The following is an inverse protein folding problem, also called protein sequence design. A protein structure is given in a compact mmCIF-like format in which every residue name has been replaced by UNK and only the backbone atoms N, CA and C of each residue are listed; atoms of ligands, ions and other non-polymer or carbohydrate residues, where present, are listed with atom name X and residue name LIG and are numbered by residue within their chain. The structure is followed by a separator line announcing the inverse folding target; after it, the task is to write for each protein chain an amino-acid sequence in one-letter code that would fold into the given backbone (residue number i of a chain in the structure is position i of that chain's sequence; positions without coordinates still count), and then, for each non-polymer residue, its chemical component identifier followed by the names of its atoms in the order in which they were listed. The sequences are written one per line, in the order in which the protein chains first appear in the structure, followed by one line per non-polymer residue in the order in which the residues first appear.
data_IF_389942047648
#
_entry.id   IF_389942047648
#
_cell.length_a   1.000
_cell.length_b   1.000
_cell.length_c   1.000
_cell.angle_alpha   90.00
_cell.angle_beta   90.00
_cell.angle_gamma   90.00
#
_symmetry.space_group_name_H-M   'P 1'
#
loop_
_entity.id
_entity.type
_entity.pdbx_description
1 polymer ?
#
# COMPACT_ATOMS: atom_id res chain seq x y z
N UNK A 1 -32.21 -25.41 55.32
CA UNK A 1 -33.36 -25.66 55.86
C UNK A 1 -34.11 -24.79 57.03
N UNK A 2 -35.19 -24.37 56.65
CA UNK A 2 -36.68 -25.84 56.64
C UNK A 2 -36.53 -25.39 55.29
N UNK A 3 -38.18 -24.86 55.27
CA UNK A 3 -38.81 -25.19 53.59
C UNK A 3 -39.33 -23.69 52.73
N UNK A 4 -39.65 -24.66 51.93
CA UNK A 4 -40.33 -25.30 51.01
C UNK A 4 -42.08 -25.08 51.29
N UNK A 5 -42.66 -25.23 49.52
CA UNK A 5 -44.27 -25.57 50.00
C UNK A 5 -44.44 -25.36 48.27
N UNK A 6 -44.21 -26.61 47.74
CA UNK A 6 -45.65 -27.20 47.12
C UNK A 6 -47.00 -26.50 46.39
N UNK A 7 -47.90 -26.56 45.33
CA UNK A 7 -47.80 -27.81 44.38
C UNK A 7 -48.50 -27.75 43.35
N UNK A 8 -48.33 -28.41 41.88
CA UNK A 8 -49.27 -28.76 40.98
C UNK A 8 -50.47 -28.19 40.99
N UNK A 9 -51.12 -27.93 39.61
CA UNK A 9 -51.92 -29.26 38.87
C UNK A 9 -51.86 -28.81 37.37
N UNK A 10 -52.10 -29.61 36.04
CA UNK A 10 -52.69 -29.96 34.94
C UNK A 10 -54.29 -30.02 35.13
N UNK A 11 -54.83 -28.97 34.09
CA UNK A 11 -56.18 -29.75 33.30
C UNK A 11 -55.98 -29.51 32.03
N UNK A 12 -56.51 -30.07 30.97
CA UNK A 12 -56.91 -30.18 29.78
C UNK A 12 -58.56 -30.14 30.00
N UNK A 13 -58.92 -29.33 28.81
CA UNK A 13 -60.53 -29.79 27.70
C UNK A 13 -61.19 -28.33 27.77
N UNK A 14 -62.15 -27.88 26.86
CA UNK A 14 -62.03 -28.89 25.41
C UNK A 14 -63.11 -27.39 24.73
N UNK A 15 -63.03 -27.74 23.15
CA UNK A 15 -63.55 -27.24 22.34
C UNK A 15 -65.21 -26.83 22.69
N UNK A 16 -65.66 -25.66 21.64
CA UNK A 16 -66.82 -25.59 20.80
C UNK A 16 -66.77 -25.18 19.27
N UNK A 17 -67.29 -25.53 18.08
CA UNK A 17 -67.38 -25.52 16.92
C UNK A 17 -68.27 -25.31 16.48
N UNK A 18 -68.65 -24.52 15.12
CA UNK A 18 -69.71 -24.50 14.24
C UNK A 18 -69.00 -24.64 12.32
N UNK A 19 -68.59 -25.56 12.13
CA UNK A 19 -69.96 -26.09 11.22
C UNK A 19 -71.01 -25.37 10.32
N UNK A 20 -70.76 -25.82 8.83
CA UNK A 20 -71.33 -25.92 8.09
C UNK A 20 -70.98 -26.27 6.64
N UNK A 21 -70.93 -27.70 5.76
CA UNK A 21 -71.59 -28.74 5.49
C UNK A 21 -71.55 -28.82 4.47
N UNK A 22 -71.52 -30.44 4.48
CA UNK A 22 -71.42 -31.34 3.42
C UNK A 22 -72.47 -31.56 2.43
N UNK A 23 -72.98 -32.33 1.25
CA UNK A 23 -71.50 -33.39 0.99
C UNK A 23 -71.11 -33.34 -0.51
N UNK A 24 -71.07 -34.89 -0.79
CA UNK A 24 -70.45 -35.34 -1.98
C UNK A 24 -71.12 -36.14 -2.95
N UNK A 25 -70.86 -36.51 -4.11
CA UNK A 25 -70.86 -37.59 -5.00
C UNK A 25 -69.90 -37.59 -6.62
N UNK A 26 -69.49 -38.80 -6.96
CA UNK A 26 -68.51 -39.02 -7.80
C UNK A 26 -69.10 -38.71 -9.18
N UNK A 27 -67.56 -38.72 -10.38
CA UNK A 27 -67.10 -38.99 -11.58
C UNK A 27 -68.66 -38.82 -13.20
N UNK A 28 -68.38 -37.81 -13.61
CA UNK A 28 -68.43 -38.40 -15.08
C UNK A 28 -67.15 -37.51 -15.98
N UNK A 29 -66.47 -38.28 -16.89
CA UNK A 29 -65.51 -38.09 -17.98
C UNK A 29 -66.59 -37.43 -19.16
N UNK A 30 -65.87 -36.37 -19.80
CA UNK A 30 -65.71 -35.40 -20.83
C UNK A 30 -64.91 -34.85 -21.04
N UNK A 31 -64.05 -34.95 -22.65
CA UNK A 31 -62.99 -34.65 -23.15
C UNK A 31 -63.66 -33.32 -24.12
N UNK A 32 -62.69 -32.12 -24.02
CA UNK A 32 -62.86 -30.79 -25.08
C UNK A 32 -61.54 -30.54 -25.10
N UNK A 33 -61.13 -30.09 -26.10
CA UNK A 33 -60.44 -29.52 -26.78
C UNK A 33 -59.54 -29.05 -26.11
N UNK A 34 -57.92 -29.17 -26.97
CA UNK A 34 -56.64 -28.47 -26.87
C UNK A 34 -56.33 -27.41 -27.19
N UNK A 35 -56.49 -25.88 -26.66
CA UNK A 35 -55.85 -25.03 -27.51
C UNK A 35 -54.67 -24.77 -28.40
N UNK A 36 -54.33 -24.39 -29.58
CA UNK A 36 -52.80 -24.10 -30.12
C UNK A 36 -51.69 -23.39 -29.26
N UNK A 37 -50.89 -24.08 -28.86
CA UNK A 37 -49.88 -23.44 -28.32
C UNK A 37 -48.75 -22.56 -28.91
N UNK A 38 -49.27 -20.89 -28.63
CA UNK A 38 -48.32 -19.64 -29.14
C UNK A 38 -47.17 -20.37 -28.70
N UNK A 39 -46.20 -20.69 -30.01
CA UNK A 39 -45.04 -20.30 -29.86
C UNK A 39 -44.27 -18.96 -30.42
N UNK A 40 -43.88 -18.55 -29.17
CA UNK A 40 -42.96 -17.33 -28.74
C UNK A 40 -41.86 -17.36 -29.17
N UNK A 41 -41.83 -16.80 -30.49
CA UNK A 41 -40.40 -16.91 -30.93
C UNK A 41 -39.43 -16.17 -30.34
N UNK A 42 -38.51 -16.12 -29.69
CA UNK A 42 -37.26 -15.28 -28.89
C UNK A 42 -36.73 -14.81 -29.92
N UNK A 43 -35.75 -13.54 -30.01
CA UNK A 43 -35.04 -12.89 -31.12
C UNK A 43 -33.65 -13.92 -30.67
N UNK A 44 -32.86 -14.20 -32.07
CA UNK A 44 -31.70 -14.76 -31.61
C UNK A 44 -30.56 -14.09 -30.72
N UNK A 45 -30.31 -14.46 -29.76
CA UNK A 45 -29.65 -14.02 -29.00
C UNK A 45 -27.85 -14.16 -29.15
N UNK A 46 -27.29 -13.41 -29.59
CA UNK A 46 -25.94 -13.39 -30.21
C UNK A 46 -25.26 -13.67 -28.90
N UNK A 47 -24.36 -14.86 -29.06
CA UNK A 47 -23.58 -15.67 -28.29
C UNK A 47 -22.63 -14.82 -27.95
N UNK A 48 -22.13 -13.98 -27.33
CA UNK A 48 -21.49 -12.90 -26.85
C UNK A 48 -19.96 -14.21 -26.55
N UNK A 49 -18.77 -14.18 -27.11
CA UNK A 49 -17.59 -15.30 -26.68
C UNK A 49 -17.74 -14.72 -24.76
N UNK A 50 -17.47 -15.77 -24.47
CA UNK A 50 -16.76 -15.84 -22.90
C UNK A 50 -15.89 -15.20 -22.77
N UNK A 51 -15.54 -13.96 -21.98
CA UNK A 51 -14.31 -12.67 -22.05
C UNK A 51 -12.99 -13.84 -22.05
N UNK A 52 -11.90 -13.38 -22.71
CA UNK A 52 -10.62 -14.53 -22.16
C UNK A 52 -10.47 -14.63 -20.65
N UNK A 53 -9.73 -15.82 -20.49
CA UNK A 53 -9.38 -16.00 -19.08
C UNK A 53 -8.88 -14.77 -18.73
N UNK A 54 -9.04 -14.05 -17.27
CA UNK A 54 -8.17 -13.13 -17.03
C UNK A 54 -6.75 -13.98 -16.39
N UNK A 55 -5.32 -13.12 -17.41
CA UNK A 55 -4.13 -13.37 -16.90
C UNK A 55 -4.10 -13.45 -15.86
N UNK A 56 -3.34 -14.67 -15.46
CA UNK A 56 -3.28 -14.65 -13.76
C UNK A 56 -2.19 -13.97 -13.32
N UNK A 57 -2.07 -12.95 -12.15
CA UNK A 57 -1.34 -12.16 -11.62
C UNK A 57 -0.14 -12.61 -11.51
N UNK A 58 1.30 -12.07 -12.08
CA UNK A 58 2.51 -12.30 -12.16
C UNK A 58 3.06 -11.14 -11.75
N UNK A 59 4.24 -11.01 -11.29
CA UNK A 59 4.81 -10.20 -10.38
C UNK A 59 6.09 -10.27 -11.76
N UNK A 60 7.21 -8.93 -11.93
CA UNK A 60 8.11 -8.82 -12.93
C UNK A 60 9.04 -10.20 -12.67
N UNK A 61 9.19 -10.25 -11.26
CA UNK A 61 10.00 -11.76 -10.80
C UNK A 61 9.67 -13.02 -10.62
N UNK A 62 8.80 -13.21 -11.31
CA UNK A 62 8.29 -14.54 -11.51
C UNK A 62 8.45 -14.94 -12.88
N UNK A 63 8.52 -13.20 -13.67
CA UNK A 63 8.43 -13.94 -15.14
C UNK A 63 10.27 -14.09 -15.85
N UNK A 64 10.56 -15.42 -15.31
CA UNK A 64 11.94 -15.77 -15.32
C UNK A 64 12.63 -15.39 -17.26
N UNK A 65 11.75 -15.93 -17.84
CA UNK A 65 11.89 -15.67 -19.57
C UNK A 65 11.91 -14.33 -20.19
N UNK A 66 11.61 -13.29 -19.42
CA UNK A 66 11.67 -12.06 -19.46
C UNK A 66 12.85 -11.11 -19.34
N UNK A 67 13.44 -11.79 -18.53
CA UNK A 67 15.12 -10.91 -17.56
C UNK A 67 16.02 -11.83 -17.46
N UNK A 68 16.37 -13.35 -17.07
CA UNK A 68 17.21 -14.16 -16.99
C UNK A 68 17.99 -13.91 -18.47
N UNK A 69 17.51 -13.71 -19.75
CA UNK A 69 18.54 -13.89 -21.24
C UNK A 69 19.35 -12.43 -21.23
N UNK A 70 18.65 -11.71 -19.84
CA UNK A 70 19.41 -10.29 -19.94
C UNK A 70 20.52 -10.13 -18.98
N UNK A 71 20.29 -11.27 -18.39
CA UNK A 71 21.21 -11.23 -17.07
C UNK A 71 22.81 -12.23 -17.57
N UNK A 72 22.25 -13.07 -18.14
CA UNK A 72 23.69 -14.02 -18.81
C UNK A 72 24.63 -13.09 -19.03
N UNK A 73 25.73 -13.81 -18.15
CA UNK A 73 27.45 -13.32 -18.24
C UNK A 73 27.58 -11.91 -17.94
N UNK A 74 26.78 -11.38 -17.29
CA UNK A 74 26.73 -10.20 -16.36
C UNK A 74 26.70 -10.13 -15.00
N UNK A 75 27.18 -9.52 -14.33
CA UNK A 75 27.70 -9.17 -12.91
C UNK A 75 26.93 -8.48 -12.28
N UNK A 76 25.80 -8.81 -11.33
CA UNK A 76 24.36 -8.77 -10.99
C UNK A 76 24.56 -8.26 -9.58
N UNK A 77 24.04 -7.02 -9.24
CA UNK A 77 23.58 -6.57 -8.18
C UNK A 77 22.54 -6.43 -7.85
N UNK A 78 22.36 -6.78 -6.58
CA UNK A 78 20.52 -6.89 -5.95
C UNK A 78 20.02 -6.03 -5.51
N UNK A 79 19.05 -4.86 -5.70
CA UNK A 79 18.82 -4.06 -4.78
C UNK A 79 17.22 -4.94 -3.96
N UNK A 80 17.18 -5.03 -2.97
CA UNK A 80 15.91 -5.68 -2.58
C UNK A 80 15.62 -5.83 -1.41
N UNK A 81 14.63 -6.40 -0.71
CA UNK A 81 14.72 -6.19 0.68
C UNK A 81 13.63 -7.95 1.20
N UNK A 82 12.89 -7.92 2.26
CA UNK A 82 12.30 -9.13 2.64
C UNK A 82 11.08 -9.19 1.70
N UNK A 83 10.57 -8.13 1.19
CA UNK A 83 9.23 -8.92 0.26
C UNK A 83 10.03 -9.13 -1.50
N UNK A 84 10.92 -9.53 -1.45
CA UNK A 84 11.69 -9.74 -2.86
C UNK A 84 11.63 -11.25 -2.94
N UNK A 85 10.65 -11.60 -2.94
CA UNK A 85 10.38 -13.52 -3.17
C UNK A 85 10.05 -13.80 -4.52
N UNK A 86 10.06 -15.64 -4.47
CA UNK A 86 9.45 -15.70 -5.60
C UNK A 86 8.88 -16.91 -5.70
N UNK A 87 7.39 -17.30 -5.44
CA UNK A 87 7.15 -17.99 -4.85
C UNK A 87 7.45 -18.14 -3.46
N UNK A 88 7.77 -19.27 -2.38
CA UNK A 88 8.33 -19.06 -1.37
C UNK A 88 10.30 -19.08 -1.15
N UNK A 89 11.05 -18.54 -2.08
CA UNK A 89 12.16 -18.14 -2.25
C UNK A 89 12.17 -17.17 -2.11
N UNK A 90 13.82 -16.16 -1.54
CA UNK A 90 14.03 -15.12 -2.13
C UNK A 90 14.39 -14.81 -3.45
N UNK A 91 14.72 -13.95 -4.17
CA UNK A 91 15.17 -13.45 -5.14
C UNK A 91 16.71 -13.64 -5.76
N UNK A 92 17.08 -13.46 -4.57
CA UNK A 92 18.52 -13.44 -4.17
C UNK A 92 18.65 -15.27 -4.52
N UNK A 93 18.05 -15.88 -3.36
CA UNK A 93 18.35 -17.36 -3.40
C UNK A 93 18.30 -18.12 -4.91
N UNK A 94 16.72 -18.02 -5.65
CA UNK A 94 16.44 -18.15 -7.02
C UNK A 94 17.58 -17.81 -8.10
N UNK A 95 18.04 -16.68 -8.27
CA UNK A 95 18.64 -16.21 -9.17
C UNK A 95 20.27 -16.85 -9.09
N UNK A 96 20.76 -17.32 -7.80
CA UNK A 96 22.50 -18.04 -7.74
C UNK A 96 21.59 -19.57 -7.88
N UNK A 97 20.50 -20.10 -7.80
CA UNK A 97 20.30 -21.44 -8.16
C UNK A 97 19.67 -21.70 -9.51
N UNK A 98 19.82 -20.00 -10.05
CA UNK A 98 19.48 -20.34 -11.82
C UNK A 98 21.01 -19.80 -12.92
N UNK A 99 22.46 -20.08 -11.50
CA UNK A 99 23.11 -20.19 -12.18
C UNK A 99 23.69 -18.32 -12.23
N UNK A 100 23.03 -17.69 -12.20
CA UNK A 100 23.23 -15.59 -11.74
C UNK A 100 24.25 -15.43 -11.26
N UNK A 101 25.73 -14.87 -11.42
CA UNK A 101 26.57 -14.19 -10.86
C UNK A 101 26.35 -12.76 -10.16
N UNK A 102 25.30 -13.39 -9.01
CA UNK A 102 24.85 -11.80 -8.54
C UNK A 102 26.51 -11.88 -7.33
N UNK A 103 26.90 -10.58 -6.99
CA UNK A 103 28.07 -10.33 -6.74
C UNK A 103 27.75 -9.16 -5.33
N UNK A 104 26.42 -8.83 -4.82
CA UNK A 104 26.22 -7.96 -4.24
C UNK A 104 24.89 -7.77 -3.92
N UNK A 105 24.56 -7.87 -2.52
CA UNK A 105 23.32 -7.36 -2.09
C UNK A 105 23.19 -5.63 -1.63
N UNK A 106 22.07 -5.00 -2.43
CA UNK A 106 21.69 -3.95 -1.31
C UNK A 106 20.59 -4.20 -0.84
N UNK A 107 20.43 -3.59 0.27
CA UNK A 107 19.59 -3.23 1.88
C UNK A 107 18.81 -2.10 1.55
N UNK A 108 17.87 -1.86 1.43
CA UNK A 108 17.40 0.09 1.73
C UNK A 108 16.91 -0.51 3.27
N UNK A 109 15.96 0.44 3.50
CA UNK A 109 15.54 0.56 5.32
C UNK A 109 15.65 -1.33 5.81
N UNK A 110 15.09 -1.60 6.65
CA UNK A 110 15.25 -2.83 7.77
C UNK A 110 16.18 -3.95 7.11
N UNK A 111 16.67 -4.00 6.14
CA UNK A 111 17.99 -4.92 5.61
C UNK A 111 16.78 -5.95 4.51
N UNK A 112 17.17 -6.70 4.15
CA UNK A 112 17.02 -8.34 3.68
C UNK A 112 16.13 -9.11 3.54
N UNK A 113 16.71 -9.75 4.64
CA UNK A 113 15.50 -10.88 5.17
C UNK A 113 14.61 -10.29 5.88
N UNK A 114 14.54 -9.30 6.32
CA UNK A 114 13.14 -8.94 6.78
C UNK A 114 13.41 -9.13 8.83
N UNK A 115 14.56 -9.33 8.88
CA UNK A 115 15.08 -9.62 10.79
C UNK A 115 15.43 -8.49 11.25
N UNK A 116 15.49 -7.25 10.57
CA UNK A 116 16.15 -6.20 11.39
C UNK A 116 14.74 -5.42 11.86
N UNK A 117 14.83 -4.03 12.76
CA UNK A 117 14.33 -3.54 13.39
C UNK A 117 13.73 -2.14 12.76
N UNK A 118 12.90 -1.53 12.43
CA UNK A 118 12.83 -0.06 12.39
C UNK A 118 13.72 0.66 12.36
N UNK A 119 14.31 1.73 11.74
CA UNK A 119 15.52 2.65 11.86
C UNK A 119 16.87 2.02 12.27
N UNK A 120 16.75 0.75 12.14
CA UNK A 120 17.71 -0.48 12.80
C UNK A 120 19.28 0.38 11.66
N UNK A 121 20.73 0.60 11.63
CA UNK A 121 21.67 0.73 11.42
C UNK A 121 21.88 -1.13 10.44
N UNK A 122 21.26 -1.03 9.12
CA UNK A 122 22.18 -2.33 8.87
C UNK A 122 23.44 -2.03 8.75
N UNK A 123 24.54 -2.92 9.07
CA UNK A 123 25.56 -2.97 9.24
C UNK A 123 26.15 -3.21 7.58
N UNK A 124 27.35 -2.95 7.27
CA UNK A 124 27.81 -3.81 5.63
C UNK A 124 28.58 -4.87 6.47
N UNK A 125 27.94 -6.26 5.62
CA UNK A 125 28.49 -7.70 6.35
C UNK A 125 28.24 -8.76 4.76
N UNK A 126 28.45 -9.89 5.40
CA UNK A 126 27.49 -11.17 4.74
C UNK A 126 26.39 -11.35 4.82
N UNK A 127 25.76 -12.00 3.75
CA UNK A 127 24.32 -13.08 3.98
C UNK A 127 24.79 -14.19 4.23
N UNK A 128 24.40 -14.77 5.14
CA UNK A 128 24.73 -16.21 6.26
C UNK A 128 24.35 -17.10 5.30
N UNK A 129 23.66 -17.13 4.45
CA UNK A 129 23.23 -17.98 3.60
C UNK A 129 23.92 -18.09 2.04
N UNK A 130 23.95 -16.97 1.36
CA UNK A 130 24.70 -17.09 0.19
C UNK A 130 26.31 -17.08 0.18
N UNK A 131 26.25 -16.31 1.27
CA UNK A 131 27.98 -15.26 1.82
C UNK A 131 28.52 -14.53 0.89
N UNK A 132 27.44 -13.51 -0.09
CA UNK A 132 27.80 -13.04 -0.80
C UNK A 132 27.43 -11.04 0.23
N UNK A 133 28.18 -10.20 -0.36
CA UNK A 133 28.30 -9.31 0.50
C UNK A 133 27.13 -8.32 0.53
N UNK A 134 26.59 -7.46 1.30
CA UNK A 134 25.16 -6.95 2.25
C UNK A 134 26.01 -5.51 2.58
N UNK A 135 25.03 -4.44 1.32
CA UNK A 135 25.51 -3.36 1.59
C UNK A 135 24.15 -2.71 2.03
N UNK A 136 24.56 -1.32 2.88
CA UNK A 136 22.97 -0.39 3.60
C UNK A 136 23.02 0.37 2.48
N UNK A 137 21.86 0.63 2.04
CA UNK A 137 21.59 1.93 1.21
C UNK A 137 20.05 2.75 2.35
N UNK A 138 20.65 2.81 3.41
CA UNK A 138 19.86 3.86 4.61
C UNK A 138 21.11 4.54 5.49
N UNK A 139 20.54 5.32 6.20
CA UNK A 139 21.37 5.92 7.09
C UNK A 139 22.18 7.17 6.75
N UNK A 140 23.43 6.70 6.26
CA UNK A 140 24.58 7.57 6.15
C UNK A 140 25.04 7.48 4.41
N UNK A 141 25.06 5.93 3.68
CA UNK A 141 24.90 5.69 2.69
C UNK A 141 23.17 5.41 2.01
N UNK A 142 22.76 6.51 1.47
CA UNK A 142 21.70 6.12 0.32
C UNK A 142 21.70 5.91 -0.88
N UNK A 143 22.76 6.69 -1.51
CA UNK A 143 23.51 6.04 -2.80
C UNK A 143 24.46 5.24 -2.90
N UNK A 144 24.48 3.97 -3.58
CA UNK A 144 25.16 3.27 -4.35
C UNK A 144 26.71 4.40 -4.73
N UNK A 145 27.70 3.46 -3.64
CA UNK A 145 28.91 4.54 -4.38
C UNK A 145 30.24 3.85 -5.43
N UNK A 146 30.36 4.98 -6.27
CA UNK A 146 31.21 4.22 -7.33
C UNK A 146 31.94 2.61 -7.48
N UNK A 147 32.62 2.61 -6.03
CA UNK A 147 32.94 1.63 -5.39
C UNK A 147 31.98 0.19 -5.15
N UNK A 148 31.17 0.40 -4.67
CA UNK A 148 30.10 -0.63 -4.87
C UNK A 148 30.02 -1.19 -6.21
N UNK A 149 30.01 -0.58 -6.89
CA UNK A 149 29.55 -0.96 -8.23
C UNK A 149 30.56 -0.86 -9.09
N UNK A 150 32.03 -0.91 -8.67
CA UNK A 150 32.67 -1.82 -9.33
C UNK A 150 32.88 -2.61 -9.79
N UNK A 151 32.66 -3.75 -9.20
CA UNK A 151 31.99 -5.06 -9.60
C UNK A 151 30.45 -5.42 -10.03
N UNK A 152 29.92 -4.58 -10.20
CA UNK A 152 28.43 -4.78 -11.55
C UNK A 152 28.15 -4.00 -12.67
N UNK A 153 27.63 -4.87 -13.25
CA UNK A 153 27.36 -4.60 -14.78
C UNK A 153 25.84 -3.71 -14.64
N UNK A 154 24.74 -4.69 -14.33
CA UNK A 154 23.68 -4.74 -13.94
C UNK A 154 22.46 -4.41 -12.57
N UNK A 155 22.10 -3.35 -12.13
CA UNK A 155 21.48 -3.54 -10.76
C UNK A 155 20.27 -3.98 -10.84
N UNK A 156 19.58 -4.92 -10.49
CA UNK A 156 18.16 -5.20 -10.34
C UNK A 156 17.28 -5.06 -9.21
N UNK A 157 15.95 -4.29 -9.22
CA UNK A 157 15.65 -3.72 -8.32
C UNK A 157 14.36 -4.55 -8.01
N UNK A 158 13.86 -5.20 -6.73
CA UNK A 158 12.63 -5.93 -6.97
C UNK A 158 12.27 -5.71 -5.53
N UNK A 159 11.59 -4.68 -5.34
CA UNK A 159 10.74 -3.90 -3.72
C UNK A 159 9.69 -3.87 -3.70
N UNK A 160 8.61 -4.35 -3.06
CA UNK A 160 6.88 -4.18 -2.74
C UNK A 160 6.95 -2.96 -2.02
N UNK A 161 6.97 -1.63 -2.95
CA UNK A 161 6.29 -0.22 -2.80
C UNK A 161 5.02 -0.66 -2.13
N UNK A 162 4.29 0.72 -1.47
CA UNK A 162 3.12 1.34 -0.79
C UNK A 162 1.90 2.20 -1.77
N UNK A 163 3.02 2.90 -2.84
CA UNK A 163 2.01 3.80 -3.29
C UNK A 163 2.45 5.00 -2.81
N UNK A 164 3.06 5.49 -1.81
CA UNK A 164 3.08 6.82 -1.19
C UNK A 164 4.54 7.37 -1.07
N UNK A 165 4.35 8.64 -1.45
CA UNK A 165 5.45 9.31 -1.68
C UNK A 165 6.44 9.53 -0.72
N UNK A 166 6.19 9.48 0.45
CA UNK A 166 7.19 9.18 1.49
C UNK A 166 7.45 7.81 2.07
N UNK A 167 7.11 6.95 1.51
CA UNK A 167 7.18 5.77 1.65
C UNK A 167 8.85 4.97 0.69
N UNK A 168 10.10 5.28 1.63
CA UNK A 168 11.49 5.79 0.86
C UNK A 168 11.90 4.44 -0.04
N UNK A 169 11.22 3.88 -0.52
CA UNK A 169 11.74 2.33 -1.26
C UNK A 169 12.36 3.49 -2.76
N UNK A 170 11.01 4.12 -3.17
CA UNK A 170 11.26 5.21 -4.54
C UNK A 170 12.41 6.38 -4.49
N UNK A 171 12.27 6.57 -3.19
CA UNK A 171 13.95 7.31 -2.92
C UNK A 171 15.04 6.71 -3.23
N UNK A 172 15.05 5.47 -2.86
CA UNK A 172 16.42 4.12 -3.06
C UNK A 172 16.05 3.66 -4.45
N UNK A 173 15.24 3.74 -5.34
CA UNK A 173 15.24 3.74 -6.71
C UNK A 173 15.85 4.48 -7.04
N UNK A 174 15.41 5.81 -7.15
CA UNK A 174 16.45 7.14 -7.92
C UNK A 174 17.79 7.28 -7.59
N UNK A 175 18.32 6.66 -6.48
CA UNK A 175 19.16 6.89 -6.32
C UNK A 175 20.23 5.73 -7.09
N UNK A 176 19.62 4.79 -6.74
CA UNK A 176 20.03 3.36 -7.62
C UNK A 176 20.13 4.02 -9.28
N UNK A 177 19.12 4.42 -9.69
CA UNK A 177 19.26 4.90 -11.28
C UNK A 177 20.47 5.95 -11.22
N UNK A 178 20.54 6.31 -10.26
CA UNK A 178 21.25 7.54 -10.47
C UNK A 178 22.56 7.19 -10.51
N UNK A 179 23.15 6.51 -9.28
CA UNK A 179 24.26 5.65 -9.47
C UNK A 179 24.54 4.99 -10.72
N UNK A 180 23.82 4.26 -11.23
CA UNK A 180 23.70 3.65 -12.26
C UNK A 180 23.97 4.61 -14.23
N UNK A 181 23.11 5.55 -13.99
CA UNK A 181 23.49 6.51 -14.84
C UNK A 181 25.13 7.23 -15.27
N UNK A 182 25.54 7.48 -13.84
CA UNK A 182 26.60 7.97 -13.49
C UNK A 182 28.38 7.09 -13.98
N UNK A 183 27.75 5.76 -13.54
CA UNK A 183 28.97 4.60 -13.65
C UNK A 183 28.23 3.67 -14.84
N UNK A 184 27.56 4.12 -16.21
CA UNK A 184 27.01 3.59 -16.95
C UNK A 184 26.49 2.26 -17.37
N UNK A 185 26.02 1.71 -15.36
CA UNK A 185 25.23 0.60 -15.58
C UNK A 185 23.75 0.32 -15.58
N UNK A 186 23.48 -0.83 -16.30
CA UNK A 186 21.98 -1.15 -16.81
C UNK A 186 21.04 -1.13 -15.19
N UNK A 187 20.09 -0.77 -15.36
CA UNK A 187 18.64 -1.20 -14.00
C UNK A 187 17.70 -1.91 -14.85
N UNK A 188 17.41 -2.99 -14.06
CA UNK A 188 16.31 -3.83 -14.43
C UNK A 188 15.13 -3.76 -13.35
N UNK A 189 14.36 -2.95 -13.84
CA UNK A 189 13.00 -2.92 -12.48
C UNK A 189 12.42 -4.38 -12.87
N UNK A 190 12.46 -4.85 -11.70
CA UNK A 190 10.73 -6.80 -11.45
C UNK A 190 9.90 -5.51 -10.55
N UNK A 191 9.22 -5.63 -11.77
CA UNK A 191 8.03 -4.23 -11.53
C UNK A 191 6.71 -5.22 -10.54
N UNK A 192 6.30 -4.91 -9.40
CA UNK A 192 5.21 -4.84 -8.47
C UNK A 192 3.81 -4.10 -8.21
N UNK A 193 2.62 -4.73 -7.84
CA UNK A 193 1.63 -4.19 -8.26
C UNK A 193 1.07 -3.04 -7.08
N UNK A 194 1.14 -1.80 -7.28
CA UNK A 194 0.79 -0.55 -6.14
C UNK A 194 -0.80 -1.13 -5.67
N UNK A 195 0.08 -1.04 -4.36
CA UNK A 195 -1.74 -1.37 -3.78
C UNK A 195 -2.50 -0.38 -3.34
N UNK A 196 -1.87 0.87 -3.23
CA UNK A 196 -3.08 2.37 -3.33
C UNK A 196 -2.60 2.63 -5.02
N UNK A 197 -2.74 1.63 -5.94
CA UNK A 197 -2.53 2.34 -7.15
C UNK A 197 -3.54 2.46 -8.65
N UNK A 198 -4.68 2.40 -7.59
CA UNK A 198 -6.18 3.10 -8.31
C UNK A 198 -6.28 4.23 -7.70
N UNK A 199 -5.64 5.29 -7.38
CA UNK A 199 -6.23 6.65 -7.40
C UNK A 199 -4.98 7.15 -7.57
N UNK A 200 -5.35 8.93 -7.39
CA UNK A 200 -3.73 10.11 -8.16
C UNK A 200 -4.68 10.91 -7.04
N UNK A 201 -3.99 11.10 -5.57
CA UNK A 201 -4.38 12.09 -4.76
C UNK A 201 -3.56 12.80 -3.91
N UNK A 202 -3.69 13.69 -3.27
CA UNK A 202 -2.81 14.77 -2.25
C UNK A 202 -2.10 15.72 -2.85
N UNK A 203 -1.69 17.00 -2.18
CA UNK A 203 -0.42 17.77 -2.10
C UNK A 203 0.42 17.29 -3.24
N UNK A 204 0.95 17.95 -4.29
CA UNK A 204 2.34 17.48 -5.11
C UNK A 204 3.53 18.36 -4.73
N UNK A 205 4.53 17.70 -4.29
CA UNK A 205 5.92 18.00 -3.85
C UNK A 205 6.53 19.38 -4.56
N UNK A 206 6.38 20.67 -3.69
CA UNK A 206 7.47 21.37 -3.77
C UNK A 206 8.63 21.33 -3.75
N UNK A 207 9.46 21.87 -4.92
CA UNK A 207 11.44 21.87 -4.39
C UNK A 207 11.77 22.22 -3.40
N UNK A 208 11.70 23.17 -2.82
CA UNK A 208 11.61 23.27 -1.27
C UNK A 208 11.34 22.64 -0.27
N UNK A 209 10.65 21.41 -0.55
CA UNK A 209 10.47 20.82 0.57
C UNK A 209 11.00 18.90 -0.01
N UNK A 210 11.59 19.14 -0.61
CA UNK A 210 12.60 17.73 -1.25
C UNK A 210 13.20 17.57 -0.51
N UNK A 211 13.48 16.05 0.14
CA UNK A 211 13.67 15.01 1.15
C UNK A 211 14.07 13.86 0.86
N UNK A 212 14.68 12.46 1.40
CA UNK A 212 14.62 11.47 1.43
C UNK A 212 13.18 10.67 1.66
N UNK A 213 11.94 11.42 2.05
CA UNK A 213 10.50 11.17 1.87
C UNK A 213 10.32 12.12 0.95
N UNK A 214 10.62 12.26 0.07
CA UNK A 214 10.06 13.29 -1.00
C UNK A 214 10.95 13.39 -2.23
N UNK A 215 11.36 12.99 -3.21
CA UNK A 215 12.14 13.29 -4.06
C UNK A 215 12.21 13.52 -5.04
N UNK A 216 10.68 13.87 -5.95
CA UNK A 216 10.13 14.08 -7.10
C UNK A 216 8.81 15.05 -7.06
N UNK A 217 8.36 15.93 -8.20
CA UNK A 217 7.30 16.40 -8.04
C UNK A 217 6.29 15.57 -8.19
N UNK A 218 5.74 14.52 -6.95
CA UNK A 218 4.74 13.86 -7.20
C UNK A 218 3.91 14.05 -6.38
N UNK A 219 2.13 13.50 -6.15
CA UNK A 219 1.72 13.43 -5.27
C UNK A 219 1.59 12.70 -4.28
N UNK A 220 0.81 12.85 -3.18
CA UNK A 220 1.53 12.23 -1.38
C UNK A 220 1.11 10.76 -2.30
N UNK A 221 -0.37 10.44 -2.88
CA UNK A 221 -0.77 9.12 -3.77
C UNK A 221 -0.34 9.10 -5.00
N UNK A 222 0.85 8.41 -5.39
CA UNK A 222 0.89 8.72 -6.99
C UNK A 222 0.63 8.04 -7.89
N UNK A 223 -0.32 6.68 -7.58
CA UNK A 223 -0.95 5.57 -8.65
C UNK A 223 -0.08 5.41 -9.56
N UNK A 224 1.17 5.07 -9.21
CA UNK A 224 2.12 4.73 -10.02
C UNK A 224 2.81 3.36 -9.46
N UNK A 225 3.24 2.45 -10.21
CA UNK A 225 3.99 1.13 -9.51
C UNK A 225 5.09 1.73 -9.37
N UNK A 226 6.58 0.85 -9.23
CA UNK A 226 7.71 1.42 -9.47
C UNK A 226 8.73 1.10 -10.56
N UNK A 227 7.91 -0.04 -11.84
CA UNK A 227 8.33 0.65 -12.81
C UNK A 227 7.82 1.60 -13.48
N UNK A 228 6.82 2.31 -13.39
CA UNK A 228 6.40 3.57 -14.22
C UNK A 228 6.96 4.51 -13.72
N UNK A 229 7.28 4.53 -12.35
CA UNK A 229 7.71 5.73 -11.35
C UNK A 229 9.46 5.70 -12.16
N UNK A 230 9.90 4.26 -12.35
CA UNK A 230 11.19 4.79 -12.74
C UNK A 230 11.25 5.09 -14.23
N UNK A 231 10.48 4.74 -15.27
CA UNK A 231 10.33 5.10 -16.56
C UNK A 231 9.98 6.88 -16.28
N UNK A 232 8.94 7.08 -15.52
CA UNK A 232 8.43 8.56 -15.18
C UNK A 232 10.16 9.39 -14.39
N UNK A 233 10.81 8.94 -13.86
CA UNK A 233 11.90 9.65 -13.72
C UNK A 233 13.34 9.65 -14.58
N UNK A 234 13.07 8.63 -15.22
CA UNK A 234 13.85 8.58 -16.66
C UNK A 234 13.77 9.30 -17.68
N UNK A 235 12.66 9.66 -17.88
CA UNK A 235 11.73 10.85 -19.25
C UNK A 235 11.52 11.58 -18.73
N UNK A 236 10.99 12.54 -17.47
CA UNK A 236 11.29 13.70 -17.01
C UNK A 236 12.28 14.10 -16.50
N UNK A 237 13.46 13.56 -16.75
CA UNK A 237 15.30 13.59 -16.48
C UNK A 237 15.41 14.03 -14.93
N UNK A 238 14.72 13.46 -14.27
CA UNK A 238 14.96 13.78 -12.81
C UNK A 238 16.29 13.61 -12.05
N UNK A 239 16.86 12.72 -12.81
CA UNK A 239 18.39 12.28 -11.82
C UNK A 239 19.52 13.57 -12.35
N UNK A 240 20.04 13.74 -11.32
CA UNK A 240 21.32 14.91 -11.36
C UNK A 240 21.69 15.30 -12.75
N UNK A 241 22.26 15.97 -13.32
CA UNK A 241 22.67 16.55 -14.29
C UNK A 241 21.13 16.35 -15.52
N UNK A 242 19.97 15.95 -14.98
CA UNK A 242 19.67 15.47 -16.47
C UNK A 242 19.67 14.49 -17.07
N UNK A 243 20.73 13.21 -16.50
CA UNK A 243 20.56 11.96 -17.03
C UNK A 243 19.85 11.07 -17.11
N UNK A 244 20.36 10.16 -17.79
CA UNK A 244 19.09 9.18 -18.02
C UNK A 244 19.58 7.47 -17.77
N UNK A 245 19.60 6.52 -17.07
CA UNK A 245 19.89 5.03 -16.87
C UNK A 245 19.32 4.51 -17.78
N UNK A 246 19.87 3.19 -18.54
CA UNK A 246 19.63 2.26 -19.20
C UNK A 246 18.55 1.50 -18.60
N UNK A 247 17.55 1.86 -18.58
CA UNK A 247 16.51 0.98 -18.18
C UNK A 247 15.75 0.27 -18.79
N UNK A 248 15.85 -0.81 -18.20
CA UNK A 248 14.50 -2.10 -18.49
C UNK A 248 13.38 -2.40 -17.27
N UNK A 249 12.07 -2.38 -17.78
CA UNK A 249 11.11 -2.50 -16.70
C UNK A 249 10.27 -4.03 -17.29
N UNK A 250 10.71 -4.90 -16.27
CA UNK A 250 9.72 -6.46 -16.43
C UNK A 250 8.16 -6.05 -15.62
N UNK A 251 7.54 -5.97 -16.45
CA UNK A 251 5.77 -5.11 -16.25
C UNK A 251 5.35 -6.41 -15.49
N UNK A 252 4.23 -6.39 -14.77
CA UNK A 252 3.19 -7.32 -13.68
C UNK A 252 2.29 -7.90 -15.26
N UNK A 253 2.38 -9.29 -15.00
CA UNK A 253 1.62 -9.45 -15.69
C UNK A 253 -0.11 -9.53 -15.02
N UNK A 254 -1.39 -9.50 -15.54
CA UNK A 254 -2.73 -9.48 -15.32
C UNK A 254 -3.15 -8.56 -13.96
N UNK A 255 -2.24 -7.28 -14.07
CA UNK A 255 -2.60 -6.51 -13.37
C UNK A 255 -3.41 -4.77 -14.28
N UNK A 256 -3.88 -3.95 -13.71
CA UNK A 256 -4.86 -2.68 -13.80
C UNK A 256 -4.55 -1.85 -12.59
N UNK A 257 -4.70 -0.40 -12.99
CA UNK A 257 -4.92 0.21 -11.84
C UNK A 257 -5.86 0.06 -11.12
N UNK A 258 -6.96 -0.56 -11.15
CA UNK A 258 -8.25 -1.02 -10.62
C UNK A 258 -7.95 -2.05 -10.05
N UNK A 259 -7.28 -2.65 -10.21
CA UNK A 259 -6.64 -4.44 -8.97
C UNK A 259 -6.08 -3.67 -7.83
N UNK A 260 -7.61 -4.20 -6.61
CA UNK A 260 -7.05 -3.92 -5.63
C UNK A 260 -6.39 -4.92 -4.80
N UNK A 261 -4.75 -4.89 -4.72
CA UNK A 261 -3.48 -5.84 -4.31
C UNK A 261 -3.38 -5.84 -2.90
N UNK A 262 -3.54 -7.09 -2.12
CA UNK A 262 -3.11 -7.30 -1.14
C UNK A 262 -1.58 -7.78 -0.75
N UNK A 263 -0.73 -7.20 -0.27
CA UNK A 263 0.35 -8.01 -0.28
C UNK A 263 0.69 -8.87 0.68
N UNK A 264 1.17 -10.16 -0.03
CA UNK A 264 1.62 -11.27 0.62
C UNK A 264 2.69 -11.49 2.02
N UNK A 265 3.63 -10.34 2.00
CA UNK A 265 4.40 -10.04 2.67
C UNK A 265 4.35 -8.46 3.28
N UNK A 266 4.20 -8.30 4.41
CA UNK A 266 4.10 -7.00 5.01
C UNK A 266 5.48 -6.02 4.95
N UNK A 267 5.37 -4.89 4.21
CA UNK A 267 6.29 -4.08 3.83
C UNK A 267 7.33 -3.44 4.53
N UNK A 268 7.02 -3.38 5.86
CA UNK A 268 7.49 -2.81 6.95
C UNK A 268 7.17 -3.12 8.00
N UNK A 269 7.99 -3.30 9.16
CA UNK A 269 7.38 -3.91 11.18
C UNK A 269 5.98 -3.55 10.89
N UNK A 270 6.19 -2.00 10.91
CA UNK A 270 4.78 -1.18 10.90
C UNK A 270 3.61 -1.07 10.23
N UNK A 271 4.07 -1.56 8.99
CA UNK A 271 2.36 -2.00 7.73
C UNK A 271 2.27 -3.23 8.27
N UNK A 272 1.61 -4.13 9.12
CA UNK A 272 1.26 -5.17 9.45
C UNK A 272 0.47 -5.74 8.39
N UNK A 273 -0.67 -5.24 8.18
CA UNK A 273 -1.43 -5.80 7.00
C UNK A 273 -1.82 -5.02 5.69
N UNK A 274 -3.27 -5.38 5.41
CA UNK A 274 -3.41 -4.60 3.69
C UNK A 274 -4.45 -3.37 4.53
N UNK A 275 -5.11 -3.42 5.47
CA UNK A 275 -5.95 -1.98 5.76
C UNK A 275 -5.04 -1.10 7.05
N UNK A 276 -3.55 -1.13 7.32
CA UNK A 276 -2.64 -0.28 7.97
C UNK A 276 -2.07 0.74 6.36
N UNK A 277 -1.83 -0.80 5.14
CA UNK A 277 -1.32 -0.38 3.70
C UNK A 277 -2.74 0.78 3.64
N UNK A 278 -3.46 0.58 3.02
CA UNK A 278 -4.68 1.79 2.86
C UNK A 278 -5.00 2.66 3.93
N UNK A 279 -4.39 2.87 5.03
CA UNK A 279 -4.41 3.90 6.02
C UNK A 279 -3.56 5.07 5.87
N UNK A 280 -2.48 4.04 5.64
CA UNK A 280 -0.84 4.82 5.45
C UNK A 280 -0.88 6.44 4.89
N UNK A 281 -1.50 6.54 3.56
CA UNK A 281 -1.28 7.82 3.36
C UNK A 281 -1.75 8.96 3.87
N UNK A 282 -2.91 8.73 4.37
CA UNK A 282 -4.09 9.81 5.19
C UNK A 282 -3.04 9.81 6.52
N UNK A 283 -2.70 8.30 7.54
CA UNK A 283 -2.70 8.81 8.86
C UNK A 283 -0.76 8.78 8.81
N UNK A 284 -0.17 8.90 8.06
CA UNK A 284 1.26 9.29 8.20
C UNK A 284 1.77 10.65 7.88
N UNK A 285 0.57 10.88 7.61
CA UNK A 285 0.45 12.92 8.03
C UNK A 285 0.86 13.23 9.36
N UNK A 286 0.27 12.16 10.40
CA UNK A 286 0.42 13.18 11.75
C UNK A 286 1.85 12.33 12.15
N UNK A 287 2.54 11.49 11.92
CA UNK A 287 4.23 11.67 11.74
C UNK A 287 4.74 12.83 11.86
N UNK A 288 4.66 13.66 11.21
CA UNK A 288 4.14 15.43 11.14
C UNK A 288 3.44 16.10 12.49
N UNK A 289 3.15 16.28 13.32
CA UNK A 289 2.70 16.22 14.32
C UNK A 289 2.97 16.02 15.94
N UNK A 290 1.94 16.60 16.61
CA UNK A 290 1.96 15.79 17.88
C UNK A 290 1.27 14.49 18.27
N UNK A 291 1.06 14.09 17.67
CA UNK A 291 -0.32 12.65 17.38
C UNK A 291 0.64 11.70 16.90
N UNK A 292 0.50 10.14 17.89
CA UNK A 292 0.89 9.05 17.85
C UNK A 292 0.19 8.10 16.53
N UNK A 293 0.77 7.75 15.90
CA UNK A 293 -0.33 6.99 14.98
C UNK A 293 0.20 5.68 15.27
N UNK A 294 0.02 5.16 16.58
CA UNK A 294 -0.24 4.01 16.85
C UNK A 294 1.31 2.78 16.74
N UNK A 295 2.65 3.39 16.51
CA UNK A 295 3.66 3.12 16.35
C UNK A 295 3.95 2.87 17.93
N UNK A 296 4.47 1.78 18.24
CA UNK A 296 4.82 0.91 19.92
C UNK A 296 3.62 0.53 20.32
N UNK A 297 2.42 0.08 19.42
CA UNK A 297 1.46 -1.56 19.68
C UNK A 297 1.31 -1.69 18.84
N UNK A 298 0.35 -2.64 18.88
CA UNK A 298 0.02 -3.78 17.63
C UNK A 298 -1.07 -3.23 16.33
N UNK A 299 -1.08 -2.02 16.89
CA UNK A 299 -1.98 -1.33 15.74
C UNK A 299 -1.74 -0.19 15.19
N UNK A 300 -0.17 -0.19 14.56
CA UNK A 300 0.88 0.84 13.81
C UNK A 300 -0.15 1.63 12.83
N UNK A 301 -0.43 3.27 12.03
CA UNK A 301 -1.44 3.51 11.51
C UNK A 301 -2.99 3.10 11.11
N UNK A 302 -3.15 2.39 12.29
CA UNK A 302 -4.72 1.74 12.21
C UNK A 302 -5.43 2.55 13.16
N UNK A 303 -4.91 3.42 14.37
CA UNK A 303 -5.31 4.20 15.72
C UNK A 303 -4.37 5.49 15.58
N UNK A 304 -5.01 6.24 15.71
CA UNK A 304 -4.36 8.04 16.37
C UNK A 304 -4.39 8.37 17.69
N UNK A 305 -4.06 9.27 18.22
CA UNK A 305 -4.30 9.71 19.69
C UNK A 305 -2.69 10.43 20.04
N UNK A 306 -3.35 11.43 20.81
CA UNK A 306 -2.21 12.19 21.83
C UNK A 306 -2.47 12.29 23.24
N UNK A 307 -1.78 12.91 24.40
CA UNK A 307 -2.09 13.07 25.16
C UNK A 307 -2.75 14.68 25.47
N UNK A 308 -2.79 15.42 24.15
CA UNK A 308 -2.77 17.05 24.09
C UNK A 308 -4.73 17.01 23.69
N UNK A 309 -5.27 15.46 23.32
CA UNK A 309 -6.78 15.72 22.54
C UNK A 309 -7.72 15.50 23.60
N UNK A 310 -8.99 15.78 23.56
CA UNK A 310 -9.72 15.62 24.69
C UNK A 310 -9.72 14.14 25.56
N UNK A 311 -9.91 14.09 26.45
CA UNK A 311 -10.55 12.87 27.05
C UNK A 311 -11.52 12.29 26.91
N UNK A 312 -12.75 12.74 26.48
CA UNK A 312 -14.11 12.26 25.70
C UNK A 312 -13.65 11.91 24.38
N UNK A 313 -12.86 11.65 23.81
CA UNK A 313 -12.04 10.88 22.96
C UNK A 313 -12.92 9.07 22.77
N UNK A 314 -13.15 8.55 21.99
CA UNK A 314 -13.91 7.33 22.09
C UNK A 314 -12.76 6.22 22.44
N UNK A 315 -11.13 6.35 21.54
CA UNK A 315 -10.54 5.33 22.23
C UNK A 315 -9.07 5.87 22.45
N UNK A 316 -8.54 5.19 23.07
CA UNK A 316 -7.10 5.57 23.94
C UNK A 316 -6.15 4.10 23.64
N UNK A 317 -5.14 4.41 23.99
CA UNK A 317 -4.17 3.62 24.10
C UNK A 317 -2.61 4.13 24.13
N UNK A 318 -1.58 3.71 24.91
CA UNK A 318 -0.80 3.65 25.18
C UNK A 318 0.50 3.14 24.87
N UNK A 319 1.50 3.92 23.85
CA UNK A 319 2.89 3.59 22.91
C UNK A 319 3.77 3.02 24.09
N UNK A 320 4.34 1.73 23.93
CA UNK A 320 5.26 1.23 24.22
C UNK A 320 6.57 0.58 23.59
N UNK A 321 7.57 0.58 23.90
CA UNK A 321 9.05 -0.05 23.28
C UNK A 321 8.69 -1.56 22.60
N UNK A 322 8.28 -1.73 21.46
CA UNK A 322 8.44 -3.15 20.97
C UNK A 322 9.47 -2.88 19.02
N UNK A 323 9.60 -4.35 18.58
CA UNK A 323 10.45 -4.48 17.78
C UNK A 323 10.12 -3.95 16.47
N UNK A 324 8.90 -3.14 16.43
CA UNK A 324 9.11 -2.52 15.49
C UNK A 324 8.99 -1.27 15.77
N UNK A 325 9.35 -0.54 17.22
CA UNK A 325 9.32 0.77 17.29
C UNK A 325 10.21 0.98 18.59
N UNK A 326 11.34 0.92 18.52
CA UNK A 326 12.15 1.20 20.14
C UNK A 326 11.98 2.49 20.71
N UNK A 327 11.73 3.16 20.25
CA UNK A 327 11.03 4.78 20.75
C UNK A 327 10.50 4.98 20.37
N UNK A 328 8.60 5.11 20.49
CA UNK A 328 7.58 4.91 19.74
C UNK A 328 7.55 6.78 19.75
N UNK A 329 6.57 8.06 19.32
CA UNK A 329 6.04 8.79 19.40
C UNK A 329 5.31 8.64 20.87
N UNK A 330 5.19 9.64 21.55
CA UNK A 330 4.41 9.92 23.15
C UNK A 330 4.77 8.32 23.59
N UNK A 331 5.39 7.65 23.63
CA UNK A 331 6.33 6.72 24.58
C UNK A 331 5.55 6.71 25.97
N UNK A 332 5.10 5.67 26.89
CA UNK A 332 4.73 5.62 28.11
C UNK A 332 3.52 6.70 28.53
N UNK A 333 2.97 7.35 27.17
CA UNK A 333 2.00 8.47 27.45
C UNK A 333 0.73 7.73 27.65
N UNK A 334 -0.43 8.00 28.01
CA UNK A 334 -1.77 7.51 27.51
C UNK A 334 -1.96 8.75 26.39
N UNK A 335 -2.18 8.25 25.44
CA UNK A 335 -3.25 8.83 24.23
C UNK A 335 -4.65 8.68 24.19
N UNK A 336 -5.25 9.53 24.30
CA UNK A 336 -6.80 10.11 23.75
C UNK A 336 -7.57 10.40 22.28
N UNK A 337 -7.88 9.58 21.54
CA UNK A 337 -8.14 9.64 19.84
C UNK A 337 -8.98 8.69 19.35
N UNK A 338 -8.78 8.37 17.94
CA UNK A 338 -9.79 7.28 17.54
C UNK A 338 -9.28 5.89 17.04
N UNK A 339 -9.88 4.83 17.06
CA UNK A 339 -9.27 3.67 16.68
C UNK A 339 -10.31 3.68 15.25
N UNK A 340 -9.39 3.11 14.21
CA UNK A 340 -9.72 3.44 12.79
C UNK A 340 -9.73 1.70 12.37
N UNK A 341 -9.68 0.72 13.10
CA UNK A 341 -9.04 -0.53 12.26
C UNK A 341 -10.81 -0.83 12.25
N UNK A 342 -11.96 -0.08 12.32
CA UNK A 342 -12.91 -0.90 11.44
C UNK A 342 -13.57 -0.28 10.27
N UNK A 343 -12.57 1.28 10.01
CA UNK A 343 -13.30 2.05 8.40
C UNK A 343 -13.08 1.22 7.47
N UNK A 344 -13.60 1.27 6.42
CA UNK A 344 -13.53 0.65 4.86
C UNK A 344 -12.79 0.55 4.31
N UNK A 345 -12.39 -0.48 3.44
CA UNK A 345 -11.06 -0.26 2.41
C UNK A 345 -10.81 1.14 1.44
N UNK A 346 -11.62 1.56 0.75
CA UNK A 346 -12.09 2.75 -0.11
C UNK A 346 -12.23 4.13 0.83
N UNK A 347 -11.28 3.96 1.67
CA UNK A 347 -11.30 5.52 2.13
C UNK A 347 -10.49 6.40 1.95
N UNK A 348 -9.56 6.64 0.69
CA UNK A 348 -8.65 7.17 -0.04
C UNK A 348 -7.86 8.17 1.15
N UNK A 349 -7.21 9.29 -0.08
CA UNK A 349 -6.54 10.69 0.60
C UNK A 349 -7.27 11.30 1.24
N UNK A 350 -7.35 11.53 2.52
CA UNK A 350 -8.21 12.50 3.18
C UNK A 350 -7.44 13.55 4.63
N UNK A 351 -7.83 14.83 4.89
CA UNK A 351 -7.29 15.92 5.73
C UNK A 351 -8.28 16.21 6.95
N UNK A 352 -9.38 14.93 7.15
CA UNK A 352 -10.39 15.02 7.67
C UNK A 352 -10.09 14.90 9.06
N UNK A 353 -9.30 13.72 9.29
CA UNK A 353 -8.77 13.47 10.71
C UNK A 353 -8.10 14.34 11.07
N UNK A 354 -6.69 15.26 10.14
CA UNK A 354 -5.89 16.05 10.84
C UNK A 354 -6.47 17.53 10.94
N UNK A 355 -7.99 17.94 10.12
CA UNK A 355 -8.36 19.28 10.39
C UNK A 355 -9.18 18.55 11.98
N UNK A 356 -9.76 17.35 12.47
CA UNK A 356 -9.89 17.31 13.15
C UNK A 356 -9.35 16.93 14.81
N UNK A 357 -8.30 16.56 14.78
CA UNK A 357 -7.41 16.35 15.33
C UNK A 357 -6.54 17.50 15.69
N UNK A 358 -6.60 18.62 14.67
CA UNK A 358 -6.18 20.04 15.03
C UNK A 358 -7.27 21.45 15.87
N UNK A 359 -8.33 20.68 15.38
CA UNK A 359 -9.41 22.00 15.92
C UNK A 359 -9.62 21.27 17.52
N UNK A 360 -9.60 20.43 18.00
CA UNK A 360 -9.84 19.40 19.04
C UNK A 360 -8.47 19.75 20.06
N UNK A 361 -7.09 19.67 19.87
CA UNK A 361 -5.57 19.76 20.08
C UNK A 361 -5.82 21.21 21.01
N UNK A 362 -5.83 20.64 22.35
CA UNK A 362 -5.11 21.62 23.76
C UNK A 362 -3.83 22.48 23.78
N UNK A 363 -3.40 22.29 22.26
CA UNK A 363 -1.80 22.21 22.36
C UNK A 363 -1.43 22.93 20.96
N UNK A 364 -2.49 23.79 20.41
CA UNK A 364 -2.04 24.30 18.57
C UNK A 364 -1.19 24.48 18.54
N UNK A 365 -0.52 25.21 19.26
CA UNK A 365 1.16 26.06 18.86
C UNK A 365 2.53 24.87 18.99
N UNK A 366 1.68 23.89 19.49
CA UNK A 366 3.07 22.43 19.30
C UNK A 366 2.50 21.50 18.05
N UNK A 367 1.21 21.30 17.57
CA UNK A 367 0.65 20.46 17.11
C UNK A 367 1.42 19.85 15.83
N UNK A 368 2.14 21.05 15.30
CA UNK A 368 2.57 20.58 13.97
C UNK A 368 4.23 20.65 14.07
N UNK A 369 4.53 19.43 13.73
CA UNK A 369 6.35 19.52 14.19
C UNK A 369 6.86 19.60 12.52
N UNK A 370 8.50 20.01 12.80
CA UNK A 370 8.76 20.23 11.39
C UNK A 370 9.11 19.75 10.21
N UNK A 371 8.74 17.93 10.78
CA UNK A 371 8.93 17.39 9.31
C UNK A 371 7.91 17.49 8.66
N UNK A 372 6.52 18.26 9.15
CA UNK A 372 5.19 18.11 8.42
C UNK A 372 5.10 18.46 6.90
N UNK A 373 5.91 19.68 6.97
CA UNK A 373 6.00 19.96 4.94
C UNK A 373 7.00 18.89 4.07
N UNK A 374 8.01 17.85 4.72
CA UNK A 374 8.14 17.13 4.21
C UNK A 374 7.18 16.00 3.52
N UNK A 375 6.22 15.60 4.39
CA UNK A 375 5.45 14.40 4.17
C UNK A 375 4.25 15.52 3.45
N UNK A 376 4.01 16.36 3.70
CA UNK A 376 2.77 17.07 2.56
C UNK A 376 3.68 17.64 1.47
N UNK A 377 4.33 17.90 1.50
CA UNK A 377 5.24 18.37 0.27
C UNK A 377 4.96 19.78 -0.03
N UNK A 378 4.43 20.21 0.84
CA UNK A 378 3.68 21.96 0.50
C UNK A 378 3.65 22.44 1.96
N UNK A 379 4.00 23.90 2.22
CA UNK A 379 3.46 24.63 3.51
C UNK A 379 1.97 24.93 3.73
N UNK A 380 1.34 24.62 2.56
CA UNK A 380 0.00 25.31 2.04
C UNK A 380 -0.89 24.40 3.37
N UNK A 381 -0.68 23.47 3.66
CA UNK A 381 -1.55 22.60 4.13
C UNK A 381 -1.60 23.02 5.24
N UNK A 382 -0.72 23.26 6.11
CA UNK A 382 -0.50 23.46 7.47
C UNK A 382 -1.32 25.02 7.63
N UNK A 383 -0.81 25.87 6.87
CA UNK A 383 -1.27 27.36 6.85
C UNK A 383 -3.25 26.95 6.78
N UNK A 384 -3.49 26.39 5.44
CA UNK A 384 -4.83 26.28 5.56
C UNK A 384 -5.38 25.77 6.61
N UNK A 385 -5.07 24.67 7.46
CA UNK A 385 -5.60 23.90 8.55
C UNK A 385 -5.42 24.83 10.04
N UNK A 386 -4.32 25.98 9.77
CA UNK A 386 -4.50 26.82 10.47
C UNK A 386 -5.38 27.86 10.88
N UNK A 387 -5.41 28.82 9.77
CA UNK A 387 -6.57 29.66 9.36
C UNK A 387 -8.14 28.79 9.45
N UNK A 388 -8.29 27.45 10.09
CA UNK A 388 -9.64 26.98 9.81
C UNK A 388 -10.76 26.68 8.22
N UNK A 389 -9.65 26.38 7.34
CA UNK A 389 -9.86 26.09 5.89
C UNK A 389 -11.05 24.87 5.87
N UNK A 390 -11.64 24.25 5.44
CA UNK A 390 -12.51 23.04 4.97
C UNK A 390 -11.60 22.00 4.32
N UNK A 391 -12.10 20.71 4.41
CA UNK A 391 -11.04 19.99 3.62
C UNK A 391 -11.34 19.98 1.95
N UNK A 392 -12.24 20.24 1.55
CA UNK A 392 -12.96 20.41 0.49
C UNK A 392 -11.89 22.13 -0.07
N UNK A 393 -11.89 23.12 0.44
CA UNK A 393 -10.66 24.41 0.48
C UNK A 393 -9.67 23.80 0.20
N UNK A 394 -8.50 22.92 1.23
CA UNK A 394 -7.23 22.62 1.13
C UNK A 394 -7.37 21.76 0.07
N UNK A 395 -8.54 20.73 -0.53
CA UNK A 395 -8.50 19.94 -1.60
C UNK A 395 -7.94 20.45 -2.74
N UNK A 396 -8.98 21.45 -3.18
CA UNK A 396 -8.79 22.00 -4.08
C UNK A 396 -7.81 22.96 -4.16
N UNK A 397 -6.74 23.15 -3.32
CA UNK A 397 -5.71 24.53 -3.94
C UNK A 397 -4.63 23.60 -4.24
N UNK A 398 -4.38 22.27 -4.03
CA UNK A 398 -3.54 21.46 -4.58
C UNK A 398 -4.23 20.53 -6.38
N UNK A 399 -5.53 20.66 -6.44
CA UNK A 399 -6.34 20.10 -7.53
C UNK A 399 -5.20 20.68 -9.01
N UNK A 400 -5.09 21.89 -8.90
CA UNK A 400 -4.26 22.39 -10.28
C UNK A 400 -3.26 21.35 -10.66
N UNK A 401 -1.97 21.37 -9.57
CA UNK A 401 -1.14 20.86 -9.68
C UNK A 401 -1.05 19.13 -9.94
N UNK A 402 -2.20 18.77 -9.31
CA UNK A 402 -2.51 17.20 -9.11
C UNK A 402 -2.89 17.05 -10.89
N UNK A 403 -3.21 18.02 -11.34
CA UNK A 403 -4.07 17.85 -12.49
C UNK A 403 -2.74 17.85 -13.68
N UNK A 404 -1.80 18.76 -13.64
CA UNK A 404 -0.98 18.57 -14.11
C UNK A 404 -0.04 17.18 -14.08
N UNK A 405 -0.13 16.82 -12.86
CA UNK A 405 0.69 15.54 -12.50
C UNK A 405 -0.36 14.30 -13.19
N UNK A 406 -1.13 14.24 -13.55
CA UNK A 406 -2.00 13.30 -13.68
C UNK A 406 -1.97 13.22 -15.15
N UNK A 407 -1.38 14.42 -15.82
CA UNK A 407 -1.83 14.17 -17.35
C UNK A 407 -0.28 14.57 -17.61
N UNK A 408 0.91 14.40 -17.15
CA UNK A 408 1.92 13.63 -16.91
C UNK A 408 2.35 12.17 -16.94
N UNK A 409 1.62 11.80 -15.72
CA UNK A 409 1.58 10.30 -15.23
C UNK A 409 1.37 9.37 -16.21
N UNK A 410 0.11 10.24 -17.51
CA UNK A 410 -0.06 9.22 -18.67
C UNK A 410 0.46 8.62 -19.55
N UNK A 411 2.41 9.42 -19.72
CA UNK A 411 2.88 9.23 -20.84
C UNK A 411 3.62 8.15 -20.20
N UNK A 412 3.68 7.54 -18.89
CA UNK A 412 3.98 6.10 -18.36
C UNK A 412 3.77 5.47 -18.17
N UNK A 413 2.25 5.35 -18.10
CA UNK A 413 1.61 3.87 -17.21
C UNK A 413 1.50 2.64 -18.46
N UNK A 414 1.54 1.33 -17.31
CA UNK A 414 2.26 0.44 -18.27
C UNK A 414 1.16 -0.58 -18.12
N UNK A 415 0.24 0.33 -17.33
CA UNK A 415 -1.03 -0.76 -17.10
C UNK A 415 -2.69 0.04 -17.20
N UNK A 416 -3.27 -0.65 -17.59
CA UNK A 416 -4.91 0.42 -18.13
C UNK A 416 -5.31 0.95 -17.02
N UNK A 417 -5.74 2.40 -16.65
CA UNK A 417 -6.72 2.86 -15.56
C UNK A 417 -8.14 2.05 -15.05
N UNK A 418 -8.65 1.76 -16.09
CA UNK A 418 -10.33 0.92 -16.19
C UNK A 418 -11.28 1.62 -15.07
#
# INVERSE_FOLDING_TARGET
MPLANLSSLLSTTLLLANCSATPPAQSAATSSGAAPSATVVSPPQVLTEPAPAATPLQVGAQQFGRYLPQLKGKRVGLVVNQTALVGRAFLVDTLLAQGVPVKVIFGPEHGFRGEAADGATIKDGKDARSGLPVRSLYGATKKPTPEMLADVDVLVFDIQDVGVRFYTFISTMHYVMEAAAEQGKEVIILDRPNPNGWYVDGPVLEPQHKSFVGMHAIPVVHGLTVGELAQMINGEKWLAGGKQCKLTVVPVAGYTHATRYELPVRPSPNLPNAHSVILYPTICLFEGTDVSVGRGTDMPFEVIGAPTQPTARPFRFTPKPNTGSPTPPQNGKLCYGLDLRQTGNDVGFTVKYLLDFYQQSTAKDKFFGKYFEQLTGTSTVRQMVIVGKTEKEIRQSWEPALAQYKAMRKKYLLYPEQ
#
